data_IF_726732461453
#
_entry.id   IF_726732461453
#
_cell.length_a   1.000
_cell.length_b   1.000
_cell.length_c   1.000
_cell.angle_alpha   90.00
_cell.angle_beta   90.00
_cell.angle_gamma   90.00
#
_symmetry.space_group_name_H-M   'P 1'
#
loop_
_entity.id
_entity.type
_entity.pdbx_description
1 polymer ?
#
# COMPACT_ATOMS: atom_id res chain seq x y z
N UNK A 1 -3.75 -31.01 36.04
CA UNK A 1 -2.59 -29.38 36.14
C UNK A 1 -2.02 -29.83 34.87
N UNK A 2 -2.87 -29.34 33.50
CA UNK A 2 -2.12 -29.34 32.28
C UNK A 2 -1.90 -27.83 31.68
N UNK A 3 -0.39 -27.72 32.04
CA UNK A 3 0.23 -26.87 31.22
C UNK A 3 -0.42 -26.85 29.58
N UNK A 4 -1.04 -25.55 29.09
CA UNK A 4 -0.88 -25.68 27.45
C UNK A 4 0.39 -25.42 26.88
N UNK A 5 0.81 -26.21 26.20
CA UNK A 5 2.56 -26.53 25.33
C UNK A 5 2.25 -24.58 24.73
N UNK A 6 3.94 -24.15 25.07
CA UNK A 6 4.31 -23.20 24.48
C UNK A 6 4.51 -23.02 23.01
N UNK A 7 2.95 -23.56 22.18
CA UNK A 7 3.21 -23.20 20.79
C UNK A 7 3.64 -22.10 20.58
N UNK A 8 4.78 -21.86 19.66
CA UNK A 8 5.57 -20.52 19.23
C UNK A 8 4.43 -19.35 18.58
N UNK A 9 4.28 -18.81 19.20
CA UNK A 9 2.63 -17.56 18.56
C UNK A 9 3.51 -16.88 17.66
N UNK A 10 3.82 -17.14 16.50
CA UNK A 10 4.46 -15.74 15.03
C UNK A 10 3.92 -14.55 16.00
N UNK A 11 5.02 -13.59 16.22
CA UNK A 11 4.84 -11.69 16.94
C UNK A 11 4.15 -11.73 15.94
N UNK A 12 3.07 -10.72 16.67
CA UNK A 12 1.78 -10.38 16.33
C UNK A 12 2.58 -9.48 14.76
N UNK A 13 3.35 -9.11 14.17
CA UNK A 13 3.64 -8.61 12.58
C UNK A 13 4.10 -9.26 12.01
N UNK A 14 4.75 -10.30 12.11
CA UNK A 14 5.16 -11.62 11.62
C UNK A 14 4.01 -12.01 11.23
N UNK A 15 2.92 -12.87 11.76
CA UNK A 15 1.75 -13.12 11.56
C UNK A 15 0.78 -12.25 10.70
N UNK A 16 1.08 -10.71 11.05
CA UNK A 16 0.65 -10.06 9.90
C UNK A 16 0.84 -9.79 8.54
N UNK A 17 2.17 -10.05 8.34
CA UNK A 17 3.10 -10.55 7.18
C UNK A 17 3.07 -11.53 6.25
N UNK A 18 2.81 -12.72 7.04
CA UNK A 18 2.17 -14.07 6.78
C UNK A 18 0.66 -14.01 6.25
N UNK A 19 -0.04 -13.28 6.97
CA UNK A 19 -1.20 -12.93 6.30
C UNK A 19 -1.62 -12.60 5.10
N UNK A 20 -0.53 -11.07 4.82
CA UNK A 20 -0.58 -10.17 3.66
C UNK A 20 -0.01 -11.15 2.52
N UNK A 21 0.66 -12.12 2.75
CA UNK A 21 1.40 -12.68 1.20
C UNK A 21 0.49 -13.07 0.20
N UNK A 22 -0.87 -13.50 -0.05
CA UNK A 22 -1.78 -13.23 -1.33
C UNK A 22 -1.64 -12.20 -1.84
N UNK A 23 -1.32 -10.95 -1.01
CA UNK A 23 -1.50 -9.40 -1.99
C UNK A 23 -0.33 -9.11 -2.77
N UNK A 24 0.93 -9.65 -2.73
CA UNK A 24 1.82 -9.59 -3.57
C UNK A 24 1.38 -10.07 -4.88
N UNK A 25 0.58 -11.38 -4.77
CA UNK A 25 0.05 -11.43 -6.25
C UNK A 25 -0.68 -10.34 -6.98
N UNK A 26 -1.21 -9.57 -6.56
CA UNK A 26 -1.76 -8.16 -7.06
C UNK A 26 -0.54 -7.08 -7.22
N UNK A 27 0.03 -6.93 -6.14
CA UNK A 27 0.64 -5.65 -6.09
C UNK A 27 1.94 -6.00 -6.78
N UNK A 28 2.74 -6.32 -7.05
CA UNK A 28 4.22 -7.01 -7.68
C UNK A 28 3.81 -6.41 -9.24
N UNK A 29 3.22 -7.37 -9.85
CA UNK A 29 2.86 -7.01 -11.32
C UNK A 29 2.28 -5.95 -11.64
N UNK A 30 0.98 -4.81 -11.00
CA UNK A 30 0.98 -4.13 -11.18
C UNK A 30 1.76 -3.13 -10.85
N UNK A 31 2.42 -2.78 -9.66
CA UNK A 31 3.77 -1.71 -9.37
C UNK A 31 4.58 -1.56 -10.64
N UNK A 32 4.91 -3.26 -11.21
CA UNK A 32 5.84 -3.37 -11.95
C UNK A 32 5.16 -2.46 -13.74
N UNK A 33 3.82 -2.61 -13.96
CA UNK A 33 3.49 -1.83 -14.56
C UNK A 33 3.67 0.03 -14.53
N UNK A 34 3.30 -0.05 -12.89
CA UNK A 34 3.12 1.80 -12.87
C UNK A 34 4.55 1.87 -12.88
N UNK A 35 5.73 1.21 -12.73
CA UNK A 35 7.10 1.84 -13.12
C UNK A 35 7.31 1.88 -14.41
N UNK A 36 6.61 1.09 -15.29
CA UNK A 36 7.32 1.15 -16.58
C UNK A 36 6.27 2.02 -17.55
N UNK A 37 5.24 2.28 -16.74
CA UNK A 37 4.51 3.23 -18.00
C UNK A 37 5.24 4.55 -17.02
N UNK A 38 5.24 4.90 -16.05
CA UNK A 38 5.66 6.42 -15.26
C UNK A 38 7.11 6.50 -16.41
N UNK A 39 8.07 5.53 -16.32
CA UNK A 39 9.28 6.28 -17.07
C UNK A 39 9.30 6.16 -18.67
N UNK A 40 7.65 5.40 -19.16
CA UNK A 40 7.46 5.81 -20.59
C UNK A 40 7.00 7.17 -21.23
N UNK A 41 6.33 7.58 -19.70
CA UNK A 41 5.88 9.36 -19.72
C UNK A 41 6.94 10.03 -19.37
N UNK A 42 8.59 10.22 -19.56
CA UNK A 42 9.65 10.56 -19.11
C UNK A 42 9.64 11.24 -17.51
N UNK A 43 9.00 10.34 -16.56
CA UNK A 43 9.11 10.31 -15.34
C UNK A 43 10.84 9.05 -15.12
N UNK A 44 11.74 9.76 -14.34
CA UNK A 44 13.15 8.97 -14.03
C UNK A 44 12.71 7.96 -13.49
N UNK A 45 13.56 7.07 -13.39
CA UNK A 45 13.21 5.60 -11.85
C UNK A 45 13.14 6.15 -10.46
N UNK A 46 14.19 7.42 -9.99
CA UNK A 46 13.62 8.06 -8.88
C UNK A 46 12.07 8.77 -8.35
N UNK A 47 11.71 9.20 -9.77
CA UNK A 47 10.83 9.93 -9.33
C UNK A 47 9.65 9.03 -9.17
N UNK A 48 9.40 7.85 -10.42
CA UNK A 48 8.03 6.95 -10.32
C UNK A 48 8.75 5.81 -9.10
N UNK A 49 9.46 5.78 -8.32
CA UNK A 49 9.72 5.03 -6.99
C UNK A 49 9.63 5.98 -5.48
N UNK A 50 9.49 7.26 -5.75
CA UNK A 50 9.57 8.27 -4.58
C UNK A 50 7.75 9.11 -4.54
N UNK A 51 7.21 8.61 -6.13
CA UNK A 51 6.05 8.29 -6.35
C UNK A 51 5.20 7.51 -5.67
N UNK A 52 5.62 5.91 -5.65
CA UNK A 52 4.79 4.60 -5.35
C UNK A 52 5.22 4.97 -3.68
N UNK A 53 6.39 5.19 -3.21
CA UNK A 53 7.22 5.26 -1.58
C UNK A 53 5.80 6.30 -0.98
N UNK A 54 5.86 7.53 -1.86
CA UNK A 54 5.12 8.51 -0.99
C UNK A 54 3.32 9.05 -1.15
N UNK A 55 2.97 8.50 -2.48
CA UNK A 55 1.57 8.88 -2.53
C UNK A 55 0.73 7.44 -2.36
N UNK A 56 1.75 6.16 -2.67
CA UNK A 56 1.10 4.56 -2.42
C UNK A 56 -0.59 4.75 -2.63
N UNK A 57 -1.41 5.03 -4.12
CA UNK A 57 -2.14 4.85 -4.24
C UNK A 57 -3.07 3.87 -5.56
N UNK A 58 -2.09 3.45 -6.06
CA UNK A 58 -2.21 2.34 -7.37
C UNK A 58 -2.91 3.35 -8.03
N UNK A 59 -4.56 2.99 -8.46
CA UNK A 59 -5.34 3.68 -9.38
C UNK A 59 -4.90 4.97 -9.67
N UNK A 60 -4.96 5.70 -8.71
CA UNK A 60 -4.32 7.58 -8.53
C UNK A 60 -3.07 7.76 -9.04
N UNK A 61 -2.26 6.98 -8.87
CA UNK A 61 -0.69 6.95 -9.52
C UNK A 61 -0.90 6.81 -11.00
N UNK A 62 -1.49 5.59 -11.22
CA UNK A 62 -1.23 5.49 -13.05
C UNK A 62 -2.46 6.96 -13.78
N UNK A 63 -3.33 7.80 -13.05
CA UNK A 63 -3.75 8.53 -13.43
C UNK A 63 -3.26 9.88 -13.43
N UNK A 64 -2.77 9.91 -12.51
CA UNK A 64 -1.45 11.32 -11.87
C UNK A 64 -0.89 11.42 -13.11
N UNK A 65 -0.09 9.92 -13.24
CA UNK A 65 1.16 10.34 -14.35
C UNK A 65 0.61 10.20 -15.74
N UNK A 66 -0.25 9.89 -16.09
CA UNK A 66 -1.31 10.23 -17.66
C UNK A 66 -1.48 11.64 -17.84
N UNK A 67 -2.23 12.12 -16.72
CA UNK A 67 -2.84 13.58 -16.67
C UNK A 67 -1.54 14.87 -16.91
N UNK A 68 -0.37 14.05 -15.71
CA UNK A 68 1.16 15.24 -16.43
C UNK A 68 1.51 15.14 -17.46
N UNK A 69 1.58 14.12 -18.09
CA UNK A 69 2.09 13.41 -19.17
C UNK A 69 1.06 14.08 -20.17
N UNK A 70 -0.03 14.16 -20.36
CA UNK A 70 -1.16 14.94 -21.15
C UNK A 70 -0.56 16.11 -20.82
N UNK A 71 -0.09 16.87 -20.48
CA UNK A 71 0.17 18.42 -20.04
C UNK A 71 -0.90 18.89 -18.92
N UNK A 72 -2.14 18.38 -18.32
CA UNK A 72 -3.43 18.40 -17.30
C UNK A 72 -2.53 19.37 -16.57
N UNK A 73 -3.64 20.95 -15.93
CA UNK A 73 -2.81 21.76 -14.99
C UNK A 73 -2.78 21.02 -13.61
N UNK A 74 -1.87 21.03 -12.81
CA UNK A 74 -1.38 20.52 -11.46
C UNK A 74 -2.41 20.58 -10.67
N UNK A 75 -3.45 21.46 -10.64
CA UNK A 75 -4.50 21.56 -9.92
C UNK A 75 -5.77 20.50 -9.95
N UNK A 76 -6.27 20.36 -11.31
CA UNK A 76 -7.04 18.96 -11.81
C UNK A 76 -6.09 17.75 -11.39
N UNK A 77 -5.22 17.48 -11.74
CA UNK A 77 -4.40 16.56 -10.86
C UNK A 77 -4.44 16.10 -10.15
N UNK A 78 -4.63 17.00 -8.77
CA UNK A 78 -4.66 17.05 -7.44
C UNK A 78 -6.23 16.41 -6.99
N UNK A 79 -6.89 17.59 -7.48
CA UNK A 79 -8.33 17.19 -7.37
C UNK A 79 -8.81 15.70 -8.20
N UNK A 80 -8.47 15.59 -8.86
CA UNK A 80 -9.00 14.28 -9.54
C UNK A 80 -8.31 12.81 -8.49
N UNK A 81 -6.75 12.82 -8.34
CA UNK A 81 -6.24 11.48 -7.58
C UNK A 81 -6.79 12.37 -6.18
N UNK A 82 -7.37 13.30 -5.19
CA UNK A 82 -8.14 13.18 -4.09
C UNK A 82 -9.67 13.16 -4.43
N UNK A 83 -10.23 12.87 -5.42
CA UNK A 83 -11.81 12.17 -5.72
C UNK A 83 -11.50 10.67 -5.89
N UNK A 84 -10.55 10.11 -6.71
CA UNK A 84 -10.34 8.44 -6.73
C UNK A 84 -10.00 8.05 -5.15
N UNK A 85 -9.22 8.90 -4.77
CA UNK A 85 -8.78 8.58 -3.13
C UNK A 85 -9.90 8.80 -1.98
N UNK A 86 -11.36 9.65 -2.52
CA UNK A 86 -12.36 9.54 -1.18
C UNK A 86 -12.53 8.80 -0.94
N UNK A 87 -12.51 7.11 -1.19
CA UNK A 87 -13.01 5.86 -1.22
C UNK A 87 -12.04 5.47 0.56
N UNK A 88 -11.45 6.50 0.80
CA UNK A 88 -10.61 6.08 1.79
C UNK A 88 -11.46 6.50 3.43
N UNK A 89 -11.90 8.39 2.91
CA UNK A 89 -13.16 8.58 3.88
C UNK A 89 -13.74 7.61 4.33
N UNK A 90 -14.53 6.50 3.61
CA UNK A 90 -15.47 5.22 4.03
C UNK A 90 -14.60 4.20 4.95
N UNK A 91 -13.40 4.15 4.34
CA UNK A 91 -12.33 3.06 5.47
C UNK A 91 -12.09 3.44 7.21
N UNK A 92 -11.72 4.83 6.45
CA UNK A 92 -11.37 5.46 8.12
C UNK A 92 -12.47 4.86 9.49
N UNK A 93 -13.65 5.08 8.88
CA UNK A 93 -14.10 5.33 10.63
C UNK A 93 -15.06 3.65 10.55
N UNK A 94 -14.31 2.62 9.43
CA UNK A 94 -14.77 1.25 9.90
C UNK A 94 -13.64 0.48 10.22
N UNK A 95 -12.41 1.01 10.02
CA UNK A 95 -11.37 0.65 11.15
C UNK A 95 -10.82 1.31 12.22
N UNK A 96 -10.75 2.30 12.24
CA UNK A 96 -10.43 3.13 13.75
C UNK A 96 -10.88 2.38 14.92
N UNK A 97 -12.23 1.66 15.01
CA UNK A 97 -12.60 1.26 16.09
C UNK A 97 -11.73 -0.12 16.27
N UNK A 98 -11.61 -0.82 15.04
CA UNK A 98 -11.03 -2.17 15.12
C UNK A 98 -9.19 -1.96 15.91
N UNK A 99 -8.89 -1.26 15.87
CA UNK A 99 -7.01 -0.46 16.10
C UNK A 99 -7.30 0.25 17.81
N UNK A 100 -5.53 -0.06 18.28
CA UNK A 100 -5.69 0.61 19.77
C UNK A 100 -6.33 2.12 19.45
N UNK A 101 -6.88 2.33 21.19
CA UNK A 101 -7.36 3.90 21.29
C UNK A 101 -5.93 4.81 20.99
N UNK A 102 -6.32 6.06 20.63
CA UNK A 102 -5.13 6.91 20.51
C UNK A 102 -4.69 7.54 19.13
N UNK A 103 -3.74 8.58 18.81
CA UNK A 103 -3.68 8.46 17.75
C UNK A 103 -2.12 7.89 16.90
N UNK A 104 -2.32 6.75 17.25
CA UNK A 104 -1.25 5.98 16.68
C UNK A 104 -1.62 5.62 15.46
N UNK A 105 -2.61 5.49 15.12
CA UNK A 105 -3.76 4.91 13.89
C UNK A 105 -3.72 5.68 12.70
N UNK A 106 -3.10 7.66 13.02
CA UNK A 106 -3.03 8.18 12.20
C UNK A 106 -1.99 7.77 10.67
N UNK A 107 -0.71 7.24 11.63
CA UNK A 107 0.37 6.97 10.95
C UNK A 107 0.26 5.78 9.81
N UNK A 108 -0.39 4.78 10.42
CA UNK A 108 -0.86 3.70 9.85
C UNK A 108 -1.50 4.12 8.96
N UNK A 109 -2.53 4.83 8.60
CA UNK A 109 -3.54 4.94 7.42
C UNK A 109 -2.17 5.41 5.91
N UNK A 110 -0.78 5.56 5.97
CA UNK A 110 -0.47 5.87 5.04
C UNK A 110 -0.47 4.05 4.34
N UNK A 111 -0.31 3.02 4.78
CA UNK A 111 -0.34 1.48 4.35
C UNK A 111 -1.75 1.52 4.26
N UNK A 112 -3.10 2.55 4.27
CA UNK A 112 -4.39 1.55 3.76
C UNK A 112 -4.29 1.75 2.17
N UNK A 113 -4.89 0.62 1.88
CA UNK A 113 -5.47 0.13 0.48
C UNK A 113 -6.57 -0.29 0.60
N UNK A 114 -7.18 -0.81 -0.65
CA UNK A 114 -8.56 -1.38 -0.60
C UNK A 114 -8.15 -2.68 -0.06
N UNK A 115 -7.47 -3.26 -0.08
CA UNK A 115 -7.22 -4.70 -0.16
C UNK A 115 -6.30 -5.30 1.32
N UNK A 116 -5.57 -4.23 1.68
CA UNK A 116 -5.36 -4.50 3.06
C UNK A 116 -6.22 -3.69 4.09
N UNK A 117 -7.39 -2.78 3.79
CA UNK A 117 -8.54 -2.78 4.42
C UNK A 117 -9.99 -3.77 4.25
N UNK A 118 -9.58 -4.29 3.40
CA UNK A 118 -10.75 -5.93 3.26
C UNK A 118 -10.19 -7.05 4.29
N UNK A 119 -8.75 -7.27 4.18
CA UNK A 119 -8.16 -8.56 4.94
C UNK A 119 -8.27 -7.49 6.15
N UNK A 120 -7.31 -6.45 6.68
CA UNK A 120 -8.33 -6.05 8.25
C UNK A 120 -9.11 -5.99 8.44
N UNK A 121 -10.51 -5.39 7.97
CA UNK A 121 -11.73 -5.72 8.47
C UNK A 121 -12.27 -6.74 8.61
N UNK A 122 -11.80 -8.06 8.06
CA UNK A 122 -11.99 -9.38 8.17
C UNK A 122 -11.45 -9.82 9.64
N UNK A 123 -10.17 -9.55 9.51
CA UNK A 123 -8.94 -10.31 10.72
C UNK A 123 -8.37 -9.78 11.69
N UNK A 124 -8.68 -8.50 11.81
CA UNK A 124 -8.88 -7.94 13.37
C UNK A 124 -10.11 -8.09 14.02
N UNK A 125 -11.05 -7.96 13.67
CA UNK A 125 -11.81 -8.46 15.05
C UNK A 125 -11.62 -10.12 15.69
N UNK A 126 -10.78 -10.44 14.74
CA UNK A 126 -10.68 -12.11 15.40
C UNK A 126 -9.33 -12.25 16.52
N UNK A 127 -8.37 -10.89 16.16
CA UNK A 127 -7.11 -10.49 17.13
C UNK A 127 -7.36 -9.89 18.37
N UNK A 128 -6.95 -10.45 19.25
CA UNK A 128 -6.89 -9.74 20.64
C UNK A 128 -6.56 -8.01 20.38
N UNK A 129 -7.17 -7.10 21.00
CA UNK A 129 -6.73 -5.91 20.63
C UNK A 129 -5.51 -5.74 20.54
N UNK A 130 -4.14 -5.65 21.85
CA UNK A 130 -3.19 -5.49 22.13
C UNK A 130 -2.51 -5.91 20.91
N UNK A 131 -2.82 -6.92 20.14
CA UNK A 131 -1.74 -7.35 19.23
C UNK A 131 -2.53 -6.67 17.78
N UNK A 132 -3.18 -6.02 17.86
CA UNK A 132 -4.19 -5.62 16.40
C UNK A 132 -3.02 -4.47 15.28
N UNK A 133 -2.23 -3.50 16.54
CA UNK A 133 -1.74 -2.68 15.99
C UNK A 133 -0.22 -3.39 15.20
N UNK A 134 0.32 -4.37 15.85
CA UNK A 134 1.56 -5.14 15.62
C UNK A 134 1.06 -5.66 14.25
N UNK A 135 0.22 -6.58 14.15
CA UNK A 135 -0.34 -7.09 12.90
C UNK A 135 -0.91 -6.32 11.59
N UNK A 136 -1.49 -5.17 12.15
CA UNK A 136 -1.62 -4.03 11.13
C UNK A 136 -0.01 -3.68 10.44
N UNK A 137 0.81 -3.45 11.06
CA UNK A 137 1.61 -2.75 11.13
C UNK A 137 2.84 -3.73 10.16
N UNK A 138 2.80 -4.87 10.25
CA UNK A 138 3.58 -6.14 9.50
C UNK A 138 2.38 -6.26 8.06
N UNK A 139 0.95 -6.19 8.37
CA UNK A 139 0.68 -6.52 6.74
C UNK A 139 0.68 -5.22 5.81
N UNK A 140 0.49 -3.87 6.25
CA UNK A 140 0.81 -3.13 5.83
C UNK A 140 2.17 -2.36 5.30
N UNK A 141 3.09 -3.04 5.88
CA UNK A 141 4.39 -2.36 5.45
C UNK A 141 4.85 -3.62 4.56
N UNK A 142 4.54 -4.80 4.33
CA UNK A 142 4.51 -6.33 3.47
C UNK A 142 4.41 -5.34 2.12
N UNK A 143 3.17 -5.13 2.76
CA UNK A 143 2.27 -4.57 0.97
C UNK A 143 2.84 -3.51 0.47
N UNK A 144 3.04 -2.31 1.62
CA UNK A 144 4.02 -1.16 0.97
C UNK A 144 5.61 -1.54 0.22
N UNK A 145 6.28 -2.19 0.80
CA UNK A 145 7.61 -2.60 0.44
C UNK A 145 7.48 -3.34 -0.86
N UNK A 146 6.48 -4.59 -0.92
CA UNK A 146 6.26 -5.20 -2.32
C UNK A 146 5.81 -4.26 -3.39
N UNK A 147 5.04 -3.05 -3.24
CA UNK A 147 4.60 -2.31 -4.30
C UNK A 147 5.53 -1.42 -4.08
N UNK A 148 6.87 -0.46 -3.29
CA UNK A 148 7.46 -0.08 -4.00
C UNK A 148 8.43 -0.75 -5.14
N UNK A 149 8.99 -1.92 -4.40
CA UNK A 149 9.95 -2.91 -4.98
C UNK A 149 9.48 -3.07 -6.34
N UNK A 150 8.26 -3.35 -6.45
CA UNK A 150 7.64 -3.62 -7.76
C UNK A 150 7.85 -2.60 -8.89
N UNK A 151 7.65 -1.19 -8.48
CA UNK A 151 7.62 -0.21 -9.23
C UNK A 151 9.23 0.20 -9.50
N UNK A 152 9.47 0.19 -8.30
CA UNK A 152 11.48 -0.17 -8.71
C UNK A 152 11.80 -1.08 -9.50
N UNK A 153 11.50 -1.89 -9.92
CA UNK A 153 11.76 -2.79 -11.11
C UNK A 153 11.40 -2.92 -12.07
N UNK A 154 9.80 -1.97 -12.40
CA UNK A 154 9.38 -2.01 -13.30
C UNK A 154 10.03 -0.46 -13.92
N UNK A 155 10.64 -0.14 -13.40
CA UNK A 155 10.78 1.56 -13.19
C UNK A 155 11.97 1.50 -13.96
N UNK A 156 13.28 0.55 -13.50
CA UNK A 156 14.45 0.34 -14.22
C UNK A 156 14.40 -0.54 -15.54
N UNK A 157 13.13 -1.74 -15.82
CA UNK A 157 13.14 -2.23 -16.75
C UNK A 157 12.85 -0.98 -17.66
N UNK A 158 11.71 -0.38 -17.80
CA UNK A 158 10.93 0.73 -18.30
C UNK A 158 12.45 1.56 -19.13
N UNK A 159 13.26 2.19 -17.69
CA UNK A 159 14.32 3.22 -18.50
C UNK A 159 15.35 2.23 -19.48
N UNK A 160 15.64 1.17 -19.41
CA UNK A 160 16.94 0.22 -20.25
C UNK A 160 15.79 -0.07 -22.16
N UNK A 161 14.40 0.11 -21.76
CA UNK A 161 14.07 0.03 -22.79
C UNK A 161 13.79 1.08 -23.78
N UNK A 162 13.94 2.63 -23.33
CA UNK A 162 13.76 3.54 -23.94
C UNK A 162 14.75 4.39 -23.80
N UNK A 163 15.99 3.92 -23.69
CA UNK A 163 17.68 3.92 -23.94
C UNK A 163 17.81 3.55 -25.07
N UNK A 164 17.35 2.83 -25.80
CA UNK A 164 17.15 1.80 -26.88
C UNK A 164 17.04 2.09 -28.52
#
# INVERSE_FOLDING_TARGET
>A
MNNPTSASTLSPWLQGMRDAMPLLGGYIPVAISFGLIATQANFSVWEATAISALIYAGASQFLMVAMLASGASLWLVVVMTLLINARHVVYAPNLTPLLPPGRRWIALMHGLTDQVFALAHNRLPQLPMVTRQGWYSGAALLAWASWVLGTTLGAVAGANLTEQ
#
